data_IF_766909255418
#
_entry.id   IF_766909255418
#
_cell.length_a   1.000
_cell.length_b   1.000
_cell.length_c   1.000
_cell.angle_alpha   90.00
_cell.angle_beta   90.00
_cell.angle_gamma   90.00
#
_symmetry.space_group_name_H-M   'P 1'
#
loop_
_entity.id
_entity.type
_entity.pdbx_description
1 polymer ?
#
# COMPACT_ATOMS: atom_id res chain seq x y z
N UNK A 1 -32.93 -39.15 25.05
CA UNK A 1 -32.00 -39.03 25.86
C UNK A 1 -30.96 -38.80 24.97
N UNK A 2 -30.56 -39.69 24.13
CA UNK A 2 -29.15 -39.89 23.34
C UNK A 2 -29.23 -38.43 22.00
N UNK A 3 -30.51 -38.17 21.84
CA UNK A 3 -29.97 -37.41 20.87
C UNK A 3 -30.02 -35.94 21.39
N UNK A 4 -30.92 -35.35 22.53
CA UNK A 4 -30.47 -34.52 23.33
C UNK A 4 -28.81 -34.33 23.15
N UNK A 5 -27.92 -34.93 23.94
CA UNK A 5 -26.32 -34.99 24.03
C UNK A 5 -25.78 -34.42 22.32
N UNK A 6 -26.35 -35.14 21.59
CA UNK A 6 -25.84 -34.78 20.22
C UNK A 6 -26.32 -32.94 19.75
N UNK A 7 -26.89 -32.83 20.01
CA UNK A 7 -27.59 -31.59 19.71
C UNK A 7 -27.19 -30.52 20.52
N UNK A 8 -26.59 -30.30 21.97
CA UNK A 8 -25.91 -29.72 22.88
C UNK A 8 -24.35 -30.23 22.56
N UNK A 9 -23.74 -30.97 22.17
CA UNK A 9 -22.75 -30.89 21.56
C UNK A 9 -22.36 -30.33 20.02
N UNK A 10 -23.40 -30.02 19.42
CA UNK A 10 -23.43 -29.28 18.27
C UNK A 10 -23.33 -27.84 18.28
N UNK A 11 -24.26 -27.27 19.46
CA UNK A 11 -24.69 -26.02 19.83
C UNK A 11 -23.17 -26.01 20.29
N UNK A 12 -22.53 -26.37 21.20
CA UNK A 12 -20.91 -25.96 21.88
C UNK A 12 -20.13 -25.72 20.97
N UNK A 13 -19.67 -26.42 19.96
CA UNK A 13 -19.05 -26.60 18.76
C UNK A 13 -19.29 -25.10 18.19
N UNK A 14 -20.44 -25.14 17.96
CA UNK A 14 -21.40 -23.96 17.19
C UNK A 14 -20.77 -22.28 18.05
N UNK A 15 -20.93 -22.17 19.21
CA UNK A 15 -20.41 -21.46 19.79
C UNK A 15 -18.80 -21.14 20.11
N UNK A 16 -17.85 -22.13 20.82
CA UNK A 16 -16.37 -22.00 20.26
C UNK A 16 -15.96 -21.53 19.14
N UNK A 17 -16.65 -21.90 17.77
CA UNK A 17 -15.99 -21.09 16.60
C UNK A 17 -16.30 -20.20 16.48
N UNK A 18 -17.77 -19.46 16.92
CA UNK A 18 -17.75 -17.84 16.81
C UNK A 18 -17.29 -16.89 17.79
N UNK A 19 -16.84 -17.53 18.41
CA UNK A 19 -15.57 -16.89 20.17
C UNK A 19 -14.22 -16.91 19.33
N UNK A 20 -14.07 -17.68 18.48
CA UNK A 20 -12.23 -17.27 18.11
C UNK A 20 -12.39 -16.04 17.04
N UNK A 21 -11.92 -15.39 18.23
CA UNK A 21 -11.67 -13.45 17.32
C UNK A 21 -10.18 -13.59 17.07
N UNK A 22 -10.23 -13.42 15.95
CA UNK A 22 -8.52 -13.42 15.04
C UNK A 22 -8.16 -11.97 15.84
N UNK A 23 -7.30 -12.10 16.56
CA UNK A 23 -6.50 -10.85 16.99
C UNK A 23 -5.64 -10.61 15.84
N UNK A 24 -6.33 -9.61 14.99
CA UNK A 24 -5.35 -8.70 13.93
C UNK A 24 -4.18 -7.92 14.62
N UNK A 25 -2.83 -7.95 14.72
CA UNK A 25 -2.40 -7.13 15.06
C UNK A 25 -2.28 -6.00 13.84
N UNK A 26 -2.84 -4.54 14.28
CA UNK A 26 -2.75 -3.98 13.36
C UNK A 26 -1.51 -2.75 13.69
N UNK A 27 0.02 -3.41 12.76
CA UNK A 27 0.91 -2.59 12.73
C UNK A 27 0.50 -0.98 11.43
N UNK A 28 0.89 0.25 12.55
CA UNK A 28 0.87 1.20 11.76
C UNK A 28 1.71 1.34 10.80
N UNK A 29 0.62 1.65 10.02
CA UNK A 29 1.91 1.98 8.27
C UNK A 29 2.34 2.83 8.74
N UNK A 30 3.44 3.04 7.88
CA UNK A 30 4.70 3.94 8.11
C UNK A 30 3.57 5.10 7.15
N UNK A 31 4.05 6.39 7.56
CA UNK A 31 3.56 7.65 6.97
C UNK A 31 3.55 7.86 5.08
N UNK A 32 2.39 8.21 4.56
CA UNK A 32 2.36 7.64 3.28
C UNK A 32 3.11 8.81 2.70
N UNK A 33 3.16 9.33 1.31
CA UNK A 33 3.76 10.47 0.95
C UNK A 33 3.00 11.15 0.67
N UNK A 34 3.51 12.72 0.36
CA UNK A 34 2.49 13.84 0.27
C UNK A 34 1.86 13.47 -0.49
N UNK A 35 0.72 14.26 -1.14
CA UNK A 35 -0.02 13.96 -2.03
C UNK A 35 0.96 15.00 -3.67
N UNK A 36 0.07 14.99 -4.84
CA UNK A 36 0.54 15.44 -5.93
C UNK A 36 -0.64 16.78 -6.39
N UNK A 37 -0.09 17.90 -5.95
CA UNK A 37 -0.62 19.06 -6.53
C UNK A 37 -0.48 19.44 -8.20
N UNK A 38 -1.47 19.49 -8.97
CA UNK A 38 -1.58 19.97 -10.17
C UNK A 38 -1.12 21.13 -9.84
N UNK A 39 -0.19 21.49 -10.83
CA UNK A 39 0.01 23.31 -10.83
C UNK A 39 -0.50 23.61 -12.33
N UNK A 40 -0.53 24.89 -12.99
CA UNK A 40 -1.10 25.32 -13.33
C UNK A 40 -0.52 25.15 -14.89
N UNK A 41 -0.67 24.83 -15.59
CA UNK A 41 0.00 24.34 -16.74
C UNK A 41 -0.46 25.74 -18.12
N UNK A 42 0.71 26.47 -18.10
CA UNK A 42 0.78 27.68 -19.33
C UNK A 42 1.13 27.34 -20.32
N UNK A 43 2.22 26.70 -20.64
CA UNK A 43 3.19 26.15 -21.19
C UNK A 43 3.72 24.60 -21.54
N UNK A 44 3.69 24.45 -23.10
CA UNK A 44 4.45 23.30 -23.04
C UNK A 44 6.03 22.46 -22.00
N UNK A 45 6.23 23.05 -21.73
CA UNK A 45 7.78 22.92 -21.16
C UNK A 45 7.16 22.65 -19.65
N UNK A 46 6.04 23.57 -19.26
CA UNK A 46 5.69 23.37 -17.94
C UNK A 46 4.75 21.65 -18.27
N UNK A 47 4.14 21.48 -19.15
CA UNK A 47 3.40 20.23 -19.34
C UNK A 47 4.58 19.11 -19.24
N UNK A 48 5.53 19.01 -20.00
CA UNK A 48 6.91 18.00 -19.64
C UNK A 48 6.99 17.71 -18.06
N UNK A 49 7.45 19.17 -17.34
CA UNK A 49 7.54 19.15 -16.43
C UNK A 49 6.91 18.43 -14.97
N UNK A 50 5.54 18.85 -15.56
CA UNK A 50 4.18 18.36 -15.07
C UNK A 50 4.00 17.20 -14.53
N UNK A 51 4.09 15.92 -15.92
CA UNK A 51 4.34 15.16 -16.15
C UNK A 51 5.30 14.17 -16.06
N UNK A 52 6.59 14.59 -15.66
CA UNK A 52 7.68 14.05 -15.41
C UNK A 52 7.66 14.35 -13.36
N UNK A 53 6.85 14.90 -12.65
CA UNK A 53 6.91 15.44 -11.84
C UNK A 53 6.02 14.18 -11.24
N UNK A 54 4.23 14.09 -11.95
CA UNK A 54 3.49 13.45 -11.45
C UNK A 54 3.94 11.57 -11.38
N UNK A 55 4.93 11.21 -12.64
CA UNK A 55 5.13 10.18 -12.41
C UNK A 55 6.51 9.71 -11.20
N UNK A 56 7.07 10.09 -11.18
CA UNK A 56 7.89 10.29 -9.89
C UNK A 56 7.11 10.55 -8.77
N UNK A 57 6.02 10.77 -8.35
CA UNK A 57 5.03 10.54 -7.43
C UNK A 57 4.31 9.72 -7.41
N UNK A 58 3.76 8.79 -8.67
CA UNK A 58 2.89 8.02 -8.65
C UNK A 58 3.98 6.19 -8.15
N UNK A 59 5.42 6.68 -8.83
CA UNK A 59 6.17 6.19 -8.12
C UNK A 59 6.49 5.97 -6.63
N UNK A 60 6.64 6.60 -5.83
CA UNK A 60 6.69 7.27 -4.82
C UNK A 60 5.79 6.29 -3.78
N UNK A 61 4.32 6.42 -3.98
CA UNK A 61 3.53 5.87 -3.63
C UNK A 61 3.24 4.48 -3.26
N UNK A 62 3.36 4.42 -5.31
CA UNK A 62 3.37 2.26 -5.36
C UNK A 62 5.08 1.95 -4.46
N UNK A 63 6.10 2.15 -4.23
CA UNK A 63 6.71 2.02 -3.73
C UNK A 63 6.31 1.64 -2.03
N UNK A 64 5.69 3.09 -1.36
CA UNK A 64 5.38 2.87 0.03
C UNK A 64 3.81 2.22 0.08
N UNK A 65 2.72 1.79 -0.92
CA UNK A 65 1.89 1.17 -0.66
C UNK A 65 2.94 -0.26 -0.33
N UNK A 66 3.71 -1.05 -1.38
CA UNK A 66 3.95 -2.15 -1.42
C UNK A 66 4.77 -2.65 -0.48
N UNK A 67 5.61 -2.01 0.50
CA UNK A 67 6.26 -1.76 1.89
C UNK A 67 4.98 -2.26 3.15
N UNK A 68 3.65 -1.37 2.77
CA UNK A 68 2.92 -1.43 3.57
C UNK A 68 2.58 -2.98 3.32
N UNK A 69 2.09 -3.59 2.32
CA UNK A 69 1.19 -4.74 1.86
C UNK A 69 2.02 -5.70 1.62
N UNK A 70 3.15 -5.25 2.25
CA UNK A 70 4.40 -6.90 2.29
C UNK A 70 4.36 -7.06 0.56
N UNK A 71 3.81 -6.87 -0.18
CA UNK A 71 3.61 -7.43 -1.15
C UNK A 71 4.79 -6.71 -2.36
N UNK A 72 5.26 -7.50 -3.52
CA UNK A 72 6.78 -7.07 -4.47
C UNK A 72 5.78 -6.92 -5.79
N UNK A 73 4.78 -6.37 -5.85
CA UNK A 73 3.95 -6.63 -7.20
C UNK A 73 5.41 -5.65 -8.38
N UNK A 74 5.72 -4.77 -8.08
CA UNK A 74 6.77 -4.45 -8.86
C UNK A 74 7.92 -4.30 -8.71
N UNK A 75 8.68 -4.92 -9.62
CA UNK A 75 10.31 -4.98 -8.73
C UNK A 75 10.73 -3.56 -9.57
N UNK A 76 11.32 -2.52 -8.46
CA UNK A 76 12.18 -1.22 -8.80
C UNK A 76 13.75 -1.91 -9.11
N UNK A 77 14.33 -1.82 -10.15
CA UNK A 77 15.23 -2.17 -10.50
C UNK A 77 16.51 -0.47 -10.39
N UNK A 78 17.14 -0.47 -9.58
CA UNK A 78 18.39 0.09 -9.19
C UNK A 78 19.28 0.29 -10.42
N UNK A 79 18.59 0.48 -11.21
CA UNK A 79 19.61 1.09 -12.95
C UNK A 79 20.16 2.60 -12.99
N UNK A 80 18.85 3.22 -12.56
CA UNK A 80 19.11 4.74 -12.58
C UNK A 80 20.84 5.38 -11.76
N UNK A 81 21.79 5.52 -12.53
CA UNK A 81 22.70 6.28 -12.74
C UNK A 81 22.12 8.03 -12.79
N UNK A 82 22.20 8.27 -11.12
CA UNK A 82 21.63 9.39 -11.05
C UNK A 82 22.36 10.79 -11.81
N UNK A 83 21.86 10.64 -13.26
CA UNK A 83 22.68 12.05 -13.95
C UNK A 83 22.45 13.06 -13.06
N UNK A 84 23.24 13.42 -11.50
CA UNK A 84 23.64 14.68 -11.09
C UNK A 84 23.92 15.43 -12.13
N UNK A 85 22.88 16.83 -12.31
CA UNK A 85 23.30 17.93 -12.98
C UNK A 85 23.96 18.83 -12.82
N UNK A 86 25.13 18.95 -13.64
CA UNK A 86 26.22 19.80 -13.35
C UNK A 86 26.29 21.20 -13.16
N UNK A 87 26.73 21.20 -11.54
CA UNK A 87 26.17 22.45 -11.16
C UNK A 87 26.83 23.74 -11.77
N UNK A 88 27.49 23.73 -12.50
CA UNK A 88 28.53 24.70 -13.39
C UNK A 88 27.74 24.60 -15.45
N UNK A 89 27.39 25.26 -15.80
CA UNK A 89 27.51 26.42 -16.95
C UNK A 89 26.50 27.17 -16.91
#
# INVERSE_FOLDING_TARGET
MKYRFWVLLFLFIFLVGCAAQVKYITIPMSRPPAMFIVEDIQTDKQLIQGYQKSIIKITEWQKWYNIQVGSNYFKFTNNIEIVKPNPLQ
#
